data_IF_693107243716
#
_entry.id   IF_693107243716
#
_cell.length_a   1.000
_cell.length_b   1.000
_cell.length_c   1.000
_cell.angle_alpha   90.00
_cell.angle_beta   90.00
_cell.angle_gamma   90.00
#
_symmetry.space_group_name_H-M   'P 1'
#
loop_
_entity.id
_entity.type
_entity.pdbx_description
1 polymer ?
#
# COMPACT_ATOMS: atom_id res chain seq x y z
N UNK A 1 -19.30 -2.53 -9.95
CA UNK A 1 -18.41 -3.69 -9.41
C UNK A 1 -18.37 -3.72 -8.30
N UNK A 2 -17.58 -4.83 -7.77
CA UNK A 2 -17.05 -5.30 -6.36
C UNK A 2 -15.82 -4.66 -5.84
N UNK A 3 -16.41 -3.99 -4.82
CA UNK A 3 -14.85 -3.12 -4.13
C UNK A 3 -14.66 -4.13 -2.73
N UNK A 4 -14.10 -4.30 -2.68
CA UNK A 4 -13.22 -5.25 -0.99
C UNK A 4 -13.52 -4.28 -0.08
N UNK A 5 -12.89 -3.59 -0.71
CA UNK A 5 -12.93 -2.19 0.95
C UNK A 5 -14.27 -2.08 1.17
N UNK A 6 -15.70 -1.49 0.31
CA UNK A 6 -16.41 -1.17 0.55
C UNK A 6 -17.85 -2.71 1.00
N UNK A 7 -17.68 -3.53 0.38
CA UNK A 7 -18.08 -4.74 0.79
C UNK A 7 -17.84 -5.05 2.21
N UNK A 8 -16.97 -4.43 2.64
CA UNK A 8 -16.34 -4.60 3.97
C UNK A 8 -16.42 -3.80 5.05
N UNK A 9 -17.18 -3.76 5.90
CA UNK A 9 -18.03 -2.52 6.67
C UNK A 9 -17.35 -2.80 8.18
N UNK A 10 -16.54 -3.19 8.49
CA UNK A 10 -15.55 -3.99 9.44
C UNK A 10 -14.46 -3.03 9.47
N UNK A 11 -13.80 -2.80 8.26
CA UNK A 11 -12.71 -2.29 7.97
C UNK A 11 -12.87 -0.37 8.71
N UNK A 12 -14.11 0.37 7.69
CA UNK A 12 -14.39 1.24 8.40
C UNK A 12 -14.63 1.74 9.74
N UNK A 13 -15.04 0.38 10.49
CA UNK A 13 -14.91 0.91 12.05
C UNK A 13 -13.41 0.85 12.36
N UNK A 14 -12.31 0.48 12.06
CA UNK A 14 -11.12 0.31 12.30
C UNK A 14 -10.50 1.72 12.18
N UNK A 15 -10.57 2.08 11.29
CA UNK A 15 -10.74 3.18 10.46
C UNK A 15 -10.99 4.65 11.40
N UNK A 16 -11.99 4.32 11.70
CA UNK A 16 -13.10 5.42 12.75
C UNK A 16 -12.93 5.47 14.35
N UNK A 17 -12.09 4.24 14.63
CA UNK A 17 -11.51 3.76 16.13
C UNK A 17 -11.26 5.40 16.62
N UNK A 18 -11.60 5.72 17.95
CA UNK A 18 -10.99 6.89 18.93
C UNK A 18 -9.84 6.69 18.46
N UNK A 19 -8.65 5.32 18.87
CA UNK A 19 -7.18 5.87 18.87
C UNK A 19 -6.42 6.48 17.59
N UNK A 20 -7.85 6.90 16.70
CA UNK A 20 -6.65 7.02 15.07
C UNK A 20 -6.32 8.24 15.12
N UNK A 21 -7.66 9.23 15.94
CA UNK A 21 -6.88 10.58 16.17
C UNK A 21 -5.17 10.40 16.74
N UNK A 22 -5.04 9.30 17.77
CA UNK A 22 -3.59 9.81 18.54
C UNK A 22 -2.50 9.47 17.88
N UNK A 23 -3.44 7.90 17.08
CA UNK A 23 -2.32 7.55 15.66
C UNK A 23 -1.81 8.76 14.79
N UNK A 24 -2.80 9.33 14.34
CA UNK A 24 -2.68 10.20 13.04
C UNK A 24 -1.62 11.41 13.53
N UNK A 25 -1.93 11.76 14.47
CA UNK A 25 -1.42 13.04 15.17
C UNK A 25 0.13 12.51 15.24
N UNK A 26 0.49 11.63 15.90
CA UNK A 26 1.95 10.96 15.89
C UNK A 26 2.65 10.71 14.44
N UNK A 27 1.90 10.26 13.77
CA UNK A 27 2.39 9.71 12.47
C UNK A 27 2.69 10.84 11.74
N UNK A 28 1.73 12.20 11.54
CA UNK A 28 1.92 13.12 11.01
C UNK A 28 2.79 14.39 11.60
N UNK A 29 2.80 13.97 13.08
CA UNK A 29 3.73 15.14 13.66
C UNK A 29 2.99 15.88 13.84
N UNK A 30 1.61 16.42 14.42
CA UNK A 30 0.70 17.42 14.27
C UNK A 30 0.92 17.80 13.08
N UNK A 31 0.63 17.60 11.86
CA UNK A 31 0.67 17.89 10.73
C UNK A 31 1.88 19.13 10.33
N UNK A 32 2.96 18.23 10.24
CA UNK A 32 4.50 19.45 10.43
C UNK A 32 4.77 19.36 8.66
N UNK A 33 4.15 18.49 7.74
CA UNK A 33 4.60 18.32 6.73
C UNK A 33 2.96 18.84 5.18
N UNK A 34 2.51 19.77 6.03
CA UNK A 34 1.47 20.37 5.61
C UNK A 34 1.54 20.97 4.30
N UNK A 35 2.17 22.17 4.72
CA UNK A 35 2.37 23.10 4.02
C UNK A 35 3.70 22.52 2.82
N UNK A 36 4.44 21.52 2.96
CA UNK A 36 5.68 20.88 2.26
C UNK A 36 5.49 19.76 0.91
N UNK A 37 4.14 19.32 0.99
CA UNK A 37 3.61 18.63 -0.02
C UNK A 37 2.37 18.57 -0.09
N UNK A 38 1.86 18.73 -1.54
CA UNK A 38 0.52 18.91 -1.57
C UNK A 38 -0.46 17.76 -1.70
N UNK A 39 -0.23 17.25 -1.31
CA UNK A 39 -0.82 15.50 -0.75
C UNK A 39 -0.47 15.33 0.92
N UNK A 40 0.29 16.25 1.82
CA UNK A 40 -0.08 16.41 2.93
C UNK A 40 -1.45 16.81 3.50
N UNK A 41 -1.96 15.84 4.47
CA UNK A 41 -2.87 16.07 5.30
C UNK A 41 -2.68 17.61 6.39
N UNK A 42 -3.85 18.07 6.07
CA UNK A 42 -3.82 19.42 6.49
C UNK A 42 -3.96 19.41 8.18
N UNK A 43 -5.64 18.74 8.54
CA UNK A 43 -5.63 17.85 9.79
C UNK A 43 -5.78 16.71 10.19
N UNK A 44 -7.12 15.97 10.62
CA UNK A 44 -6.98 14.83 11.08
C UNK A 44 -8.07 14.13 10.00
N UNK A 45 -9.44 15.11 10.05
CA UNK A 45 -10.31 14.88 9.16
C UNK A 45 -9.77 14.69 7.68
N UNK A 46 -9.20 15.46 7.12
CA UNK A 46 -8.63 15.10 5.88
C UNK A 46 -7.47 14.23 5.86
N UNK A 47 -7.04 13.41 6.85
CA UNK A 47 -6.02 12.39 7.09
C UNK A 47 -6.96 11.22 6.74
N UNK A 48 -8.08 11.16 7.40
CA UNK A 48 -8.71 10.19 7.35
C UNK A 48 -9.55 9.94 6.16
N UNK A 49 -9.73 11.09 5.36
CA UNK A 49 -10.67 11.02 3.79
C UNK A 49 -9.66 10.97 3.08
N UNK A 50 -8.22 10.92 2.86
CA UNK A 50 -7.00 10.89 2.49
C UNK A 50 -6.82 9.07 2.42
N UNK A 51 -6.89 8.52 3.81
CA UNK A 51 -6.78 7.19 4.02
C UNK A 51 -7.99 6.24 3.31
N UNK A 52 -9.24 6.75 3.67
CA UNK A 52 -10.04 5.97 3.05
C UNK A 52 -10.53 6.03 1.67
N UNK A 53 -10.12 6.94 0.99
CA UNK A 53 -9.59 7.36 -0.81
C UNK A 53 -8.94 6.20 -1.22
N UNK A 54 -7.36 6.09 -0.31
CA UNK A 54 -6.71 5.28 -0.97
C UNK A 54 -7.17 3.42 -0.52
N UNK A 55 -7.66 3.02 0.50
CA UNK A 55 -8.48 2.19 0.63
C UNK A 55 -9.47 1.79 -0.27
N UNK A 56 -10.26 2.78 -1.22
CA UNK A 56 -11.47 2.75 -1.88
C UNK A 56 -10.86 2.28 -2.89
N UNK A 57 -9.25 3.14 -3.42
CA UNK A 57 -8.60 2.72 -4.91
C UNK A 57 -8.55 1.16 -4.86
N UNK A 58 -7.72 0.60 -4.13
CA UNK A 58 -7.00 -0.40 -3.19
C UNK A 58 -8.57 -1.86 -3.38
N UNK A 59 -9.86 -1.56 -2.85
CA UNK A 59 -10.92 -2.34 -3.10
C UNK A 59 -11.29 -2.23 -4.32
N UNK A 60 -11.45 -1.07 -5.20
CA UNK A 60 -11.66 -1.12 -6.86
C UNK A 60 -10.51 -2.01 -7.71
N UNK A 61 -9.50 -1.65 -7.47
CA UNK A 61 -8.04 -2.62 -7.53
C UNK A 61 -8.43 -3.73 -7.19
N UNK A 62 -8.64 -4.55 -6.65
CA UNK A 62 -8.68 -5.78 -6.19
C UNK A 62 -9.98 -6.57 -6.80
N UNK A 63 -11.26 -5.49 -6.90
CA UNK A 63 -12.38 -6.43 -7.61
C UNK A 63 -12.01 -6.26 -8.84
N UNK A 64 -11.73 -5.27 -9.72
CA UNK A 64 -11.74 -5.24 -10.99
C UNK A 64 -9.90 -5.97 -11.94
N UNK A 65 -9.41 -6.56 -10.71
CA UNK A 65 -7.46 -6.71 -11.28
C UNK A 65 -7.22 -7.47 -10.87
N UNK A 66 -6.74 -7.76 -9.32
CA UNK A 66 -6.25 -8.46 -8.77
C UNK A 66 -6.96 -10.06 -8.52
N UNK A 67 -8.55 -9.63 -8.07
CA UNK A 67 -9.21 -11.08 -8.17
C UNK A 67 -9.83 -11.74 -9.24
N UNK A 68 -9.65 -11.24 -10.24
CA UNK A 68 -10.19 -11.46 -11.87
C UNK A 68 -8.94 -12.53 -12.04
N UNK A 69 -7.62 -12.06 -12.00
CA UNK A 69 -6.57 -12.68 -12.36
C UNK A 69 -5.85 -13.52 -11.07
N UNK A 70 -6.66 -13.87 -9.88
CA UNK A 70 -6.22 -15.02 -8.96
C UNK A 70 -6.09 -16.19 -9.61
N UNK A 71 -7.11 -17.34 -10.04
CA UNK A 71 -7.29 -18.17 -11.03
C UNK A 71 -5.90 -18.63 -12.10
N UNK A 72 -5.83 -17.91 -12.91
CA UNK A 72 -4.65 -17.70 -13.51
C UNK A 72 -3.06 -17.85 -12.74
N UNK A 73 -3.31 -16.93 -12.10
CA UNK A 73 -2.16 -16.75 -11.09
C UNK A 73 -1.35 -17.76 -11.09
N UNK A 74 -2.74 -18.82 -9.82
CA UNK A 74 -2.40 -19.82 -8.99
C UNK A 74 -1.70 -21.28 -10.51
N UNK A 75 -2.81 -20.89 -11.05
CA UNK A 75 -2.24 -22.07 -12.47
C UNK A 75 -1.27 -21.90 -12.97
N UNK A 76 -0.77 -20.88 -13.48
CA UNK A 76 0.32 -20.74 -13.88
C UNK A 76 1.84 -20.21 -13.34
N UNK A 77 1.59 -19.95 -12.65
CA UNK A 77 2.55 -19.63 -11.57
C UNK A 77 4.06 -18.90 -12.04
N UNK A 78 5.24 -18.47 -11.43
CA UNK A 78 5.91 -18.21 -11.95
C UNK A 78 7.19 -19.17 -12.59
N UNK A 79 7.80 -18.36 -14.13
CA UNK A 79 9.00 -19.72 -14.79
C UNK A 79 10.33 -19.24 -14.26
N UNK A 80 10.76 -20.26 -14.04
CA UNK A 80 12.43 -20.34 -14.32
C UNK A 80 13.42 -19.97 -15.79
N UNK A 81 13.36 -18.85 -15.76
CA UNK A 81 14.63 -19.11 -17.53
C UNK A 81 15.89 -18.15 -17.03
N UNK A 82 16.76 -18.63 -17.91
CA UNK A 82 18.10 -18.60 -17.38
C UNK A 82 18.57 -18.30 -15.69
N UNK A 83 18.07 -18.67 -15.17
CA UNK A 83 18.45 -18.62 -13.48
C UNK A 83 17.90 -17.25 -12.94
N UNK A 84 16.70 -16.70 -13.67
CA UNK A 84 15.93 -15.58 -13.09
C UNK A 84 14.30 -16.18 -13.10
N UNK A 85 13.67 -15.69 -11.89
CA UNK A 85 12.29 -15.60 -12.07
C UNK A 85 11.87 -15.08 -12.57
N UNK A 86 11.07 -15.43 -13.31
CA UNK A 86 9.93 -14.54 -14.40
C UNK A 86 8.64 -14.77 -14.11
N UNK A 87 7.95 -13.38 -13.55
CA UNK A 87 6.31 -13.43 -13.07
C UNK A 87 5.48 -14.02 -14.53
N UNK A 88 4.42 -14.54 -13.85
CA UNK A 88 3.41 -14.96 -15.29
C UNK A 88 2.58 -13.62 -15.74
N UNK A 89 2.03 -13.21 -16.81
CA UNK A 89 1.49 -11.80 -17.13
C UNK A 89 0.23 -11.41 -16.37
N UNK A 90 -0.27 -12.54 -15.99
CA UNK A 90 -1.28 -11.94 -14.80
C UNK A 90 -0.93 -11.17 -13.62
N UNK A 91 0.34 -11.89 -12.75
CA UNK A 91 1.28 -11.36 -11.89
C UNK A 91 1.28 -10.37 -12.01
N UNK A 92 2.24 -9.91 -13.48
CA UNK A 92 2.85 -8.48 -13.63
C UNK A 92 1.88 -7.40 -13.96
N UNK A 93 0.59 -8.21 -14.76
CA UNK A 93 -0.58 -6.81 -14.62
C UNK A 93 -1.50 -6.42 -13.74
N UNK A 94 -1.18 -7.28 -12.32
CA UNK A 94 -0.83 -6.81 -10.93
C UNK A 94 -0.43 -6.15 -10.42
N UNK A 95 1.22 -6.44 -10.66
CA UNK A 95 2.30 -5.29 -10.12
C UNK A 95 1.90 -3.87 -10.90
N UNK A 96 1.84 -4.13 -12.03
CA UNK A 96 1.80 -2.85 -13.22
C UNK A 96 0.56 -2.09 -12.34
N UNK A 97 -0.41 -2.71 -12.23
CA UNK A 97 -1.52 -1.88 -11.72
C UNK A 97 -1.56 -1.07 -10.49
N UNK A 98 -0.78 -1.89 -9.44
CA UNK A 98 -0.77 -1.36 -8.18
C UNK A 98 0.19 -0.26 -8.09
N UNK A 99 1.19 -0.50 -9.01
CA UNK A 99 2.26 0.88 -9.22
C UNK A 99 2.04 2.07 -9.83
N UNK A 100 0.99 1.98 -10.93
CA UNK A 100 0.19 2.61 -11.96
C UNK A 100 -0.39 4.00 -10.90
N UNK A 101 -1.54 2.77 -9.60
CA UNK A 101 -2.43 3.45 -8.63
C UNK A 101 -1.42 4.24 -7.74
N UNK A 102 0.13 4.45 -7.63
CA UNK A 102 0.89 5.10 -6.47
C UNK A 102 0.76 4.11 -5.04
N UNK A 103 0.43 2.89 -5.31
CA UNK A 103 0.22 2.41 -4.18
C UNK A 103 1.49 1.32 -3.57
N UNK A 104 2.58 1.54 -3.55
CA UNK A 104 4.22 1.18 -3.67
C UNK A 104 4.29 2.22 -2.32
N UNK A 105 5.07 1.78 -1.70
CA UNK A 105 5.46 2.93 0.15
C UNK A 105 4.27 3.26 0.44
N UNK A 106 3.32 2.74 0.59
CA UNK A 106 2.00 3.62 1.92
C UNK A 106 2.42 3.74 2.77
N UNK A 107 3.41 3.12 3.46
CA UNK A 107 4.19 3.36 4.92
C UNK A 107 5.08 4.14 4.76
N UNK A 108 5.59 4.19 4.02
CA UNK A 108 7.02 5.31 3.65
C UNK A 108 7.00 6.97 4.10
N UNK A 109 7.83 7.62 4.39
CA UNK A 109 7.54 8.84 4.77
C UNK A 109 7.45 9.15 3.28
N UNK A 110 7.00 10.76 3.23
CA UNK A 110 6.88 11.73 2.24
C UNK A 110 8.26 12.15 1.49
N UNK A 111 9.44 12.22 1.81
CA UNK A 111 10.69 12.40 1.75
C UNK A 111 11.24 11.59 1.12
N UNK A 112 10.63 10.21 1.06
CA UNK A 112 11.27 9.17 -0.24
C UNK A 112 9.87 8.62 -1.00
N UNK A 113 9.26 9.78 -1.47
CA UNK A 113 7.77 9.80 -2.05
C UNK A 113 6.77 8.48 -1.69
N UNK A 114 6.64 8.29 -0.44
CA UNK A 114 5.77 7.84 0.09
C UNK A 114 4.44 8.20 0.95
N UNK A 115 3.31 7.83 0.42
CA UNK A 115 2.27 7.97 1.25
C UNK A 115 2.17 8.73 2.87
N UNK A 116 3.33 8.22 3.68
CA UNK A 116 2.91 8.29 5.07
C UNK A 116 2.26 8.29 5.82
N UNK A 117 1.40 6.85 5.63
CA UNK A 117 0.30 6.44 6.29
C UNK A 117 0.18 5.45 7.64
N UNK A 118 -0.24 5.69 8.76
CA UNK A 118 0.34 4.71 9.85
C UNK A 118 -0.30 3.43 9.21
N UNK A 119 0.31 2.54 10.15
CA UNK A 119 0.59 1.04 9.65
C UNK A 119 -1.14 0.32 9.84
N UNK A 120 -1.76 1.31 10.60
CA UNK A 120 -3.62 0.80 10.64
C UNK A 120 -4.23 0.11 9.49
N UNK A 121 -3.99 1.65 8.80
CA UNK A 121 -4.59 1.67 7.10
C UNK A 121 -3.77 0.92 6.32
N UNK A 122 -2.50 0.35 6.27
CA UNK A 122 -1.50 -0.21 5.56
C UNK A 122 -2.30 -1.56 5.62
N UNK A 123 -2.46 -1.79 6.92
CA UNK A 123 -2.99 -3.08 7.75
C UNK A 123 -3.97 -3.66 6.49
N UNK A 124 -4.95 -2.64 6.88
CA UNK A 124 -6.25 -2.77 6.13
C UNK A 124 -5.96 -2.62 4.72
N UNK A 125 -5.10 -1.97 3.95
CA UNK A 125 -5.13 -2.77 2.62
C UNK A 125 -4.28 -4.24 1.96
N UNK A 126 -3.57 -4.21 3.26
CA UNK A 126 -2.77 -5.31 3.47
C UNK A 126 -4.22 -6.70 3.04
N UNK A 127 -4.56 -6.31 4.21
CA UNK A 127 -6.58 -7.43 4.27
C UNK A 127 -7.19 -7.81 3.09
N UNK A 128 -7.47 -6.24 2.69
CA UNK A 128 -7.99 -5.99 1.14
C UNK A 128 -7.38 -6.99 0.23
N UNK A 129 -5.92 -6.77 -0.16
CA UNK A 129 -5.33 -7.59 -1.15
C UNK A 129 -4.80 -8.92 -1.33
N UNK A 130 -5.09 -9.23 0.53
CA UNK A 130 -5.28 -10.70 0.86
C UNK A 130 -6.25 -11.76 0.21
N UNK A 131 -7.19 -10.61 0.38
CA UNK A 131 -8.34 -11.27 0.24
C UNK A 131 -8.73 -11.19 -1.40
N UNK A 132 -8.28 -10.66 -2.50
CA UNK A 132 -8.25 -11.05 -3.26
C UNK A 132 -7.39 -12.11 -4.04
N UNK A 133 -6.29 -12.04 -3.98
CA UNK A 133 -4.91 -12.56 -4.10
C UNK A 133 -3.90 -13.16 -2.58
N UNK A 134 -3.93 -14.12 -2.27
CA UNK A 134 -3.45 -14.36 -1.04
C UNK A 134 -1.52 -14.41 -1.39
N UNK A 135 -1.47 -14.82 -2.95
CA UNK A 135 -0.27 -15.18 -3.51
C UNK A 135 0.20 -13.83 -3.59
N UNK A 136 0.01 -12.75 -4.82
CA UNK A 136 -0.08 -11.64 -4.70
C UNK A 136 0.24 -10.77 -4.02
N UNK A 137 -0.47 -10.67 -2.60
CA UNK A 137 0.02 -9.86 -1.57
C UNK A 137 1.33 -10.19 -0.75
N UNK A 138 1.67 -11.66 -0.94
CA UNK A 138 3.50 -11.57 -0.64
C UNK A 138 4.17 -10.97 -0.96
N UNK A 139 3.77 -10.56 -2.54
CA UNK A 139 4.54 -9.75 -3.60
C UNK A 139 4.35 -8.33 -3.26
N UNK A 140 3.42 -8.07 -3.21
CA UNK A 140 3.14 -6.51 -2.91
C UNK A 140 3.57 -5.88 -1.05
N UNK A 141 3.37 -6.97 -0.12
CA UNK A 141 3.63 -6.77 1.15
C UNK A 141 5.00 -6.25 1.29
N UNK A 142 5.77 -7.00 0.51
CA UNK A 142 7.45 -6.67 0.50
C UNK A 142 7.92 -5.08 0.73
N UNK A 143 6.83 -4.57 -0.03
CA UNK A 143 6.91 -2.96 0.84
C UNK A 143 7.26 -2.61 2.25
N UNK A 144 6.97 -3.89 2.74
CA UNK A 144 7.12 -3.38 4.54
C UNK A 144 8.57 -3.92 4.90
N UNK A 145 9.15 -4.48 3.84
CA UNK A 145 10.74 -4.35 3.95
C UNK A 145 11.33 -3.29 3.86
N UNK A 146 11.14 -2.47 3.22
CA UNK A 146 11.30 -0.65 3.68
C UNK A 146 11.11 -0.15 4.29
N UNK A 147 10.27 -0.67 5.93
CA UNK A 147 9.87 -0.03 6.54
C UNK A 147 10.53 -0.17 7.61
N UNK A 148 11.44 -1.43 7.74
CA UNK A 148 12.55 -2.30 8.04
C UNK A 148 13.77 -1.38 8.16
N UNK A 149 14.04 -1.13 6.68
CA UNK A 149 15.16 -0.42 5.86
C UNK A 149 15.08 1.15 6.90
N UNK A 150 13.82 1.76 7.00
CA UNK A 150 13.52 2.92 7.07
C UNK A 150 14.18 3.42 8.34
N UNK A 151 13.81 2.68 9.75
CA UNK A 151 14.36 2.18 11.06
C UNK A 151 15.52 2.26 10.92
N UNK A 152 15.95 0.86 10.33
CA UNK A 152 17.60 0.32 11.24
C UNK A 152 18.31 0.73 10.20
N UNK A 153 18.18 1.12 8.44
CA UNK A 153 19.20 1.00 7.74
C UNK A 153 20.27 2.53 7.78
N UNK A 154 21.27 3.11 7.28
CA UNK A 154 21.90 4.48 6.97
C UNK A 154 21.38 5.24 6.62
N UNK A 155 21.40 6.32 6.44
CA UNK A 155 21.07 7.64 5.51
C UNK A 155 21.61 7.30 3.83
N UNK A 156 22.71 6.97 3.92
CA UNK A 156 23.03 6.18 2.36
C UNK A 156 22.24 5.12 1.79
N UNK A 157 21.91 4.23 3.06
CA UNK A 157 20.88 2.99 2.39
C UNK A 157 19.05 3.49 2.12
N UNK A 158 19.02 4.05 2.80
CA UNK A 158 17.67 4.98 2.62
C UNK A 158 17.48 5.88 1.39
N UNK A 159 18.43 6.63 1.34
CA UNK A 159 18.24 7.44 -0.18
C UNK A 159 18.49 6.92 -1.29
N UNK A 160 19.48 5.67 -1.08
CA UNK A 160 19.47 4.90 -2.13
C UNK A 160 18.29 3.75 -2.53
N UNK A 161 17.51 3.20 -1.70
CA UNK A 161 16.65 2.47 -1.62
C UNK A 161 15.12 2.57 -1.95
N UNK A 162 15.02 3.50 -0.56
CA UNK A 162 13.67 4.23 -0.15
C UNK A 162 12.64 4.58 -1.25
N UNK A 163 12.96 5.85 -2.27
CA UNK A 163 12.66 6.09 -3.19
C UNK A 163 12.23 5.12 -4.37
N UNK A 164 13.11 4.22 -4.83
CA UNK A 164 12.74 2.99 -5.90
C UNK A 164 11.46 2.16 -5.29
N UNK A 165 12.35 2.04 -4.14
CA UNK A 165 10.37 0.72 -3.46
C UNK A 165 9.12 1.55 -3.74
N UNK A 166 9.13 3.04 -3.24
CA UNK A 166 8.16 3.99 -3.24
C UNK A 166 7.58 3.97 -4.66
N UNK A 167 8.58 3.91 -5.80
CA UNK A 167 7.65 3.57 -7.40
C UNK A 167 7.72 2.68 -7.56
N UNK A 168 8.00 1.77 -7.26
CA UNK A 168 7.73 -0.21 -7.02
C UNK A 168 8.56 -0.91 -8.16
#
# INVERSE_FOLDING_TARGET
>A
MANFYTDTPQLKYHLHHPLMQRIVALRERDFADKDKYDYAPQNYEDALDSYEQVLHIVGELCGDVIAPNAQNVDQTGPSLVEGRAIYDPYTQANLDAVRQAGLMGIALPRRYDGLNFPITPYIMAADIVSRSDAGFENLWGLQDCATTLYEFGSEDQRERFLPRISAG
#
